data_IF_562913397415
#
_entry.id   IF_562913397415
#
_cell.length_a   1.000
_cell.length_b   1.000
_cell.length_c   1.000
_cell.angle_alpha   90.00
_cell.angle_beta   90.00
_cell.angle_gamma   90.00
#
_symmetry.space_group_name_H-M   'P 1'
#
loop_
_entity.id
_entity.type
_entity.pdbx_description
1 polymer ?
#
# COMPACT_ATOMS: atom_id res chain seq x y z
N UNK A 1 16.22 2.35 15.43
CA UNK A 1 16.92 2.37 14.33
C UNK A 1 18.05 1.00 14.43
N UNK A 2 17.71 0.40 13.98
CA UNK A 2 18.66 -1.11 13.53
C UNK A 2 19.77 -1.27 12.41
N UNK A 3 21.12 -0.89 12.62
CA UNK A 3 21.91 -0.87 12.12
C UNK A 3 22.90 -2.55 11.89
N UNK A 4 22.75 -2.67 10.46
CA UNK A 4 23.44 -3.75 10.46
C UNK A 4 24.64 -3.60 9.54
N UNK A 5 25.75 -4.15 10.15
CA UNK A 5 27.09 -4.05 9.63
C UNK A 5 27.26 -5.25 9.20
N UNK A 6 28.26 -5.31 7.69
CA UNK A 6 28.85 -6.68 7.27
C UNK A 6 29.96 -6.26 6.91
N UNK A 7 31.10 -7.25 7.08
CA UNK A 7 32.37 -7.26 6.10
C UNK A 7 32.35 -8.14 5.11
N UNK A 8 32.55 -7.37 3.99
CA UNK A 8 32.34 -8.78 2.78
C UNK A 8 33.50 -10.21 3.05
N UNK A 9 33.19 -11.16 2.89
CA UNK A 9 34.42 -12.57 2.51
C UNK A 9 34.86 -12.17 1.50
N UNK A 10 35.73 -12.93 1.28
CA UNK A 10 36.37 -13.07 -0.28
C UNK A 10 36.14 -13.86 -1.19
N UNK A 11 34.93 -14.84 -0.78
CA UNK A 11 34.21 -15.51 -1.68
C UNK A 11 32.99 -14.97 -2.08
N UNK A 12 32.76 -13.94 -1.75
CA UNK A 12 31.74 -12.85 -2.07
C UNK A 12 31.95 -11.67 -3.24
N UNK A 13 33.13 -11.18 -3.18
CA UNK A 13 33.41 -10.37 -3.96
C UNK A 13 33.24 -10.58 -5.54
N UNK A 14 32.74 -9.42 -5.81
CA UNK A 14 32.50 -9.48 -7.15
C UNK A 14 30.62 -9.18 -7.81
N UNK A 15 29.64 -10.51 -6.31
CA UNK A 15 28.26 -10.01 -6.52
C UNK A 15 28.05 -8.65 -6.57
N UNK A 16 26.97 -8.71 -6.87
CA UNK A 16 25.71 -7.45 -6.89
C UNK A 16 25.77 -7.08 -5.67
N UNK A 17 25.36 -5.81 -4.93
CA UNK A 17 25.14 -5.46 -3.62
C UNK A 17 23.87 -5.62 -3.15
N UNK A 18 22.82 -5.46 -4.29
CA UNK A 18 21.47 -5.49 -3.79
C UNK A 18 21.40 -7.50 -3.53
N UNK A 19 22.00 -8.38 -4.24
CA UNK A 19 21.88 -9.61 -4.36
C UNK A 19 22.96 -10.44 -3.30
N UNK A 20 24.24 -9.80 -2.80
CA UNK A 20 24.72 -9.74 -1.66
C UNK A 20 23.85 -10.00 -0.37
N UNK A 21 23.32 -8.78 -0.27
CA UNK A 21 22.35 -8.18 0.52
C UNK A 21 21.49 -9.00 1.07
N UNK A 22 20.94 -9.36 0.49
CA UNK A 22 19.31 -10.29 0.21
C UNK A 22 19.82 -11.92 0.44
N UNK A 23 21.08 -12.37 0.63
CA UNK A 23 21.64 -13.40 0.75
C UNK A 23 22.07 -13.44 2.66
N UNK A 24 21.93 -12.59 2.82
CA UNK A 24 22.54 -12.56 4.55
C UNK A 24 21.36 -12.24 5.14
N UNK A 25 21.94 -13.29 6.27
CA UNK A 25 21.25 -12.86 7.48
C UNK A 25 20.94 -11.76 8.09
N UNK A 26 19.48 -11.45 8.24
CA UNK A 26 19.03 -10.53 9.12
C UNK A 26 18.89 -9.06 8.16
N UNK A 27 19.19 -9.38 6.42
CA UNK A 27 18.82 -8.42 5.93
C UNK A 27 17.83 -9.09 5.15
N UNK A 28 16.78 -7.49 4.89
CA UNK A 28 15.28 -8.34 3.87
C UNK A 28 15.63 -8.50 2.81
N UNK A 29 14.49 -9.15 1.67
CA UNK A 29 14.57 -9.70 0.68
C UNK A 29 15.09 -8.95 -0.75
N UNK A 30 16.00 -9.51 -1.29
CA UNK A 30 16.61 -8.51 -2.35
C UNK A 30 16.11 -7.27 -3.19
N UNK A 31 14.48 -7.72 -3.14
CA UNK A 31 13.99 -6.69 -3.49
C UNK A 31 13.82 -5.25 -2.89
N UNK A 32 13.61 -5.56 -1.52
CA UNK A 32 13.47 -4.72 -0.45
C UNK A 32 15.34 -3.99 -0.19
N UNK A 33 16.34 -4.93 0.14
CA UNK A 33 17.74 -3.81 -0.26
C UNK A 33 17.63 -2.98 -1.60
N UNK A 34 17.05 -3.77 -2.80
CA UNK A 34 17.49 -2.95 -3.47
C UNK A 34 16.92 -1.12 -3.58
N UNK A 35 15.62 -1.04 -2.77
CA UNK A 35 15.03 -0.29 -2.57
C UNK A 35 15.68 0.97 -1.16
N UNK A 36 16.19 0.07 0.02
CA UNK A 36 17.18 0.51 0.49
C UNK A 36 18.29 1.46 -0.09
N UNK A 37 19.24 0.60 -0.98
CA UNK A 37 20.50 0.97 -1.41
C UNK A 37 19.29 2.26 -2.46
N UNK A 38 18.71 2.27 -2.91
CA UNK A 38 18.05 3.26 -4.11
C UNK A 38 18.09 4.40 -3.24
N UNK A 39 17.44 4.12 -2.09
CA UNK A 39 16.84 5.26 -1.15
C UNK A 39 17.72 6.13 -0.08
N UNK A 40 19.12 5.83 -0.55
CA UNK A 40 19.95 5.76 0.04
C UNK A 40 20.87 5.68 1.86
N UNK A 41 19.73 4.61 1.84
CA UNK A 41 20.09 3.57 3.27
C UNK A 41 21.28 2.79 3.68
N UNK A 42 22.19 2.70 2.53
CA UNK A 42 23.54 1.63 2.31
C UNK A 42 24.09 2.20 2.15
N UNK A 43 25.37 1.97 2.72
CA UNK A 43 26.65 3.00 2.83
C UNK A 43 27.90 1.27 2.29
N UNK A 44 28.82 2.09 1.89
CA UNK A 44 29.78 0.88 1.80
C UNK A 44 30.83 1.96 1.96
N UNK A 45 32.19 1.21 2.89
CA UNK A 45 33.23 2.06 3.45
C UNK A 45 32.97 3.00 3.70
N UNK A 46 31.98 3.45 4.28
CA UNK A 46 31.47 5.19 4.80
C UNK A 46 30.43 5.53 3.71
N UNK A 47 30.91 5.31 2.42
CA UNK A 47 30.18 6.15 1.45
C UNK A 47 28.50 6.04 1.15
N UNK A 48 27.63 7.09 1.02
CA UNK A 48 26.16 6.24 0.58
C UNK A 48 26.19 5.29 -0.72
N UNK A 49 25.97 4.48 -1.05
CA UNK A 49 25.58 3.55 -2.06
C UNK A 49 24.09 3.70 -3.05
N UNK A 50 23.75 4.45 -3.97
CA UNK A 50 22.80 4.40 -4.96
C UNK A 50 22.52 3.70 -5.72
N UNK A 51 23.58 2.31 -5.94
CA UNK A 51 23.69 1.47 -7.10
C UNK A 51 23.26 0.47 -6.98
N UNK A 52 21.99 -0.28 -7.17
CA UNK A 52 21.78 -1.49 -6.69
C UNK A 52 23.22 -2.45 -7.26
N UNK A 53 23.37 -2.01 -8.55
CA UNK A 53 24.26 -2.51 -9.29
C UNK A 53 25.42 -2.63 -9.06
N UNK A 54 26.29 -1.87 -7.92
CA UNK A 54 27.62 -1.80 -7.64
C UNK A 54 27.63 -3.54 -7.27
N UNK A 55 29.55 -3.45 -8.05
CA UNK A 55 29.72 -5.13 -7.16
C UNK A 55 30.62 -4.88 -6.05
N UNK A 56 29.99 -5.33 -5.07
CA UNK A 56 30.91 -5.20 -3.75
C UNK A 56 32.70 -6.40 -4.09
N UNK A 57 33.60 -5.75 -2.98
CA UNK A 57 34.82 -6.37 -2.83
C UNK A 57 35.32 -7.24 -1.65
N UNK A 58 35.83 -7.76 -1.71
CA UNK A 58 36.40 -8.65 -0.51
C UNK A 58 37.11 -7.24 0.75
N UNK A 59 36.43 -7.59 1.69
CA UNK A 59 36.86 -6.03 2.51
C UNK A 59 36.11 -5.65 2.81
N UNK A 60 35.29 -5.27 1.88
CA UNK A 60 34.62 -4.17 1.81
C UNK A 60 33.49 -4.27 3.09
N UNK A 61 33.28 -2.67 3.91
CA UNK A 61 32.61 -2.47 4.70
C UNK A 61 31.24 -1.93 4.89
N UNK A 62 30.23 -3.04 4.79
CA UNK A 62 28.72 -2.43 4.43
C UNK A 62 27.63 -2.07 5.26
N UNK A 63 26.81 -0.57 5.70
CA UNK A 63 26.28 -0.34 6.98
C UNK A 63 24.93 -0.35 5.99
N UNK A 64 23.93 -1.35 6.79
CA UNK A 64 22.47 -0.67 6.41
C UNK A 64 21.73 -0.23 7.11
N UNK A 65 21.27 0.85 7.13
CA UNK A 65 20.22 1.70 7.65
C UNK A 65 18.69 0.38 7.53
N UNK A 66 18.75 -0.04 8.49
CA UNK A 66 16.64 -0.29 8.43
C UNK A 66 15.92 0.50 8.96
N UNK A 67 15.03 0.84 8.15
CA UNK A 67 13.91 1.57 8.75
C UNK A 67 13.48 0.66 9.88
N UNK A 68 12.59 1.29 10.76
CA UNK A 68 12.19 0.65 12.24
C UNK A 68 11.12 -0.04 11.86
N UNK A 69 11.34 -1.49 12.05
CA UNK A 69 10.06 -2.52 11.72
C UNK A 69 8.79 -1.79 12.03
N UNK A 70 7.86 -1.02 10.88
CA UNK A 70 6.37 -0.32 11.23
C UNK A 70 5.95 -1.82 11.20
N UNK A 71 4.62 -2.12 11.93
CA UNK A 71 3.64 -3.27 12.09
C UNK A 71 3.06 -3.17 10.82
N UNK A 72 3.02 -3.97 9.76
CA UNK A 72 2.72 -4.03 8.72
C UNK A 72 1.04 -3.67 8.70
N UNK A 73 0.16 -3.32 9.91
CA UNK A 73 -0.78 -3.00 9.82
C UNK A 73 -1.43 -1.82 10.33
N UNK A 74 0.37 -0.82 10.41
CA UNK A 74 0.54 0.81 11.06
C UNK A 74 -0.03 1.63 9.56
N UNK A 75 -1.43 1.89 9.63
CA UNK A 75 -1.80 3.17 8.58
C UNK A 75 -0.91 4.53 9.04
N UNK A 76 0.11 5.24 8.42
CA UNK A 76 0.60 5.95 8.26
C UNK A 76 0.04 7.58 8.41
N UNK A 77 -0.52 8.27 8.85
CA UNK A 77 -1.09 9.34 8.19
C UNK A 77 -0.50 10.19 6.95
N UNK A 78 -1.14 10.55 6.00
CA UNK A 78 -0.82 10.87 4.76
C UNK A 78 -1.48 12.29 4.35
N UNK A 79 -1.07 13.48 4.14
CA UNK A 79 -2.02 14.65 3.14
C UNK A 79 -2.12 14.48 2.34
N UNK A 80 -3.12 13.48 1.67
CA UNK A 80 -3.64 13.24 0.37
C UNK A 80 -4.86 13.70 0.86
N UNK A 81 -5.56 14.80 -0.47
CA UNK A 81 -6.22 15.74 -1.14
C UNK A 81 -7.27 14.83 -0.94
N UNK A 82 -8.27 14.98 -0.20
CA UNK A 82 -9.89 14.03 -0.63
C UNK A 82 -11.17 15.15 -0.77
N UNK A 83 -11.57 14.11 -2.12
CA UNK A 83 -12.72 15.15 -2.61
C UNK A 83 -14.02 14.52 -1.87
N UNK A 84 -14.38 15.40 -0.66
CA UNK A 84 -15.48 15.12 0.64
C UNK A 84 -16.09 15.45 -0.03
N UNK A 85 -17.70 14.89 -0.07
CA UNK A 85 -18.84 15.05 -0.76
C UNK A 85 -19.99 15.49 0.50
N UNK A 86 -19.90 14.69 1.52
CA UNK A 86 -20.90 14.44 2.81
C UNK A 86 -19.84 13.74 4.11
N UNK A 87 -19.80 14.45 5.04
CA UNK A 87 -19.51 14.39 6.17
C UNK A 87 -20.36 14.95 7.31
N UNK A 88 -20.35 13.37 8.21
CA UNK A 88 -21.17 13.98 9.78
C UNK A 88 -20.16 13.11 10.93
N UNK A 89 -20.88 13.08 12.04
CA UNK A 89 -20.25 11.95 13.27
C UNK A 89 -20.27 10.92 12.78
N UNK A 90 -20.53 9.90 11.79
CA UNK A 90 -20.84 8.73 11.70
C UNK A 90 -19.60 8.27 10.66
N UNK A 91 -19.81 8.86 9.56
CA UNK A 91 -19.42 8.47 7.96
C UNK A 91 -18.98 9.41 6.89
N UNK A 92 -18.46 9.35 6.19
CA UNK A 92 -17.77 10.13 5.17
C UNK A 92 -18.07 9.58 3.65
N UNK A 93 -18.65 10.34 3.08
CA UNK A 93 -18.81 10.32 1.23
C UNK A 93 -17.92 11.00 0.95
N UNK A 94 -17.07 10.37 0.24
CA UNK A 94 -15.91 11.03 -0.58
C UNK A 94 -16.01 10.39 -1.96
N UNK A 95 -15.35 11.18 -3.24
CA UNK A 95 -14.97 10.89 -4.39
C UNK A 95 -13.82 10.42 -4.71
N UNK A 96 -13.43 9.13 -4.65
CA UNK A 96 -12.03 8.24 -4.98
C UNK A 96 -11.78 9.18 -6.35
N UNK A 97 -10.26 9.65 -6.32
CA UNK A 97 -9.40 9.99 -7.15
C UNK A 97 -8.95 8.97 -8.04
N UNK A 98 -8.89 8.78 -9.90
CA UNK A 98 -8.24 7.80 -10.49
C UNK A 98 -6.63 7.70 -9.90
N UNK A 99 -5.93 6.27 -9.51
CA UNK A 99 -4.93 6.53 -9.72
C UNK A 99 -4.43 6.09 -7.62
N UNK A 100 -5.43 6.23 -7.04
CA UNK A 100 -5.40 6.07 -5.32
C UNK A 100 -5.69 4.92 -5.00
N UNK A 101 -4.92 4.13 -4.50
CA UNK A 101 -5.30 2.42 -3.97
C UNK A 101 -5.92 2.65 -2.82
N UNK A 102 -7.02 2.13 -2.49
CA UNK A 102 -8.16 1.82 -0.79
C UNK A 102 -7.92 1.73 0.23
N UNK A 103 -6.23 0.78 0.32
CA UNK A 103 -5.59 0.45 1.33
C UNK A 103 -4.11 -0.11 1.18
N UNK A 104 -3.08 -0.14 1.90
CA UNK A 104 -2.23 -0.75 1.93
C UNK A 104 -2.29 -1.99 1.01
N UNK A 105 -1.05 -2.57 0.75
CA UNK A 105 -1.15 -3.81 0.27
C UNK A 105 0.34 -3.97 -0.88
N UNK A 106 0.53 -4.93 -0.78
CA UNK A 106 2.05 -5.26 -1.14
C UNK A 106 2.46 -4.70 -2.40
N UNK A 107 3.81 -3.54 -2.47
CA UNK A 107 3.84 -2.80 -3.59
C UNK A 107 3.27 -1.65 -3.24
N UNK A 108 2.62 -0.92 -2.37
CA UNK A 108 1.68 -0.30 -2.29
C UNK A 108 1.58 0.27 -0.71
N UNK A 109 2.58 0.05 0.23
CA UNK A 109 2.31 0.11 1.60
C UNK A 109 2.03 1.64 2.18
N UNK A 110 2.40 2.65 1.16
CA UNK A 110 1.60 3.89 1.22
C UNK A 110 1.01 4.86 0.47
N UNK A 111 0.53 6.02 0.86
CA UNK A 111 0.07 6.78 -0.70
C UNK A 111 -1.77 6.63 -1.02
N UNK A 112 -2.34 5.68 0.28
CA UNK A 112 -3.63 5.24 -0.32
C UNK A 112 -4.53 5.88 0.56
N UNK A 113 -5.99 5.69 0.13
CA UNK A 113 -6.95 5.97 0.72
C UNK A 113 -7.20 6.32 2.41
N UNK A 114 -6.58 4.96 2.93
CA UNK A 114 -6.57 4.59 4.42
C UNK A 114 -5.53 5.85 5.38
N UNK A 115 -4.40 5.79 4.40
CA UNK A 115 -3.39 6.78 4.47
C UNK A 115 -4.05 8.30 4.74
N UNK A 116 -4.90 8.52 3.94
CA UNK A 116 -5.62 10.16 3.48
C UNK A 116 -6.39 9.89 4.79
N UNK A 117 -7.56 8.72 4.82
CA UNK A 117 -8.51 9.00 6.00
C UNK A 117 -8.16 9.21 7.41
N UNK A 118 -6.58 8.25 8.14
CA UNK A 118 -6.02 8.63 9.31
C UNK A 118 -5.49 10.45 9.30
N UNK A 119 -5.12 10.63 8.04
CA UNK A 119 -4.65 12.08 8.27
C UNK A 119 -5.58 13.11 8.76
N UNK A 120 -7.45 12.90 7.82
CA UNK A 120 -8.03 13.58 8.14
C UNK A 120 -8.72 13.33 9.41
N UNK A 121 -8.93 12.06 9.70
CA UNK A 121 -9.91 12.28 11.13
C UNK A 121 -9.08 11.73 12.05
N UNK A 122 -8.14 10.68 12.31
CA UNK A 122 -7.31 10.76 13.06
C UNK A 122 -7.87 9.11 13.06
N UNK A 123 -6.95 8.07 13.56
CA UNK A 123 -7.25 6.49 13.51
C UNK A 123 -8.16 6.22 14.87
N UNK A 124 -7.84 6.73 15.88
CA UNK A 124 -9.22 6.95 16.65
C UNK A 124 -10.24 7.14 16.42
N UNK A 125 -10.94 7.47 15.26
CA UNK A 125 -12.44 7.98 14.54
C UNK A 125 -12.41 7.54 13.47
N UNK A 126 -12.17 6.51 13.14
CA UNK A 126 -12.08 5.45 12.21
C UNK A 126 -12.52 3.98 12.69
N UNK A 127 -13.62 3.22 11.98
CA UNK A 127 -13.86 1.97 12.28
C UNK A 127 -12.32 1.17 11.65
N UNK A 128 -12.28 -0.07 12.98
CA UNK A 128 -11.37 -0.98 12.65
C UNK A 128 -11.50 -2.26 11.89
N UNK A 129 -12.94 -2.70 12.26
CA UNK A 129 -13.67 -3.90 11.96
C UNK A 129 -13.14 -4.69 10.83
N UNK A 130 -12.41 -4.53 9.90
CA UNK A 130 -11.71 -5.37 8.43
C UNK A 130 -10.36 -4.94 8.89
N UNK A 131 -9.65 -4.91 10.30
CA UNK A 131 -8.39 -4.90 10.39
C UNK A 131 -7.87 -3.41 10.71
N UNK A 132 -6.68 -3.09 11.07
CA UNK A 132 -5.74 -2.05 11.41
C UNK A 132 -5.41 -1.45 9.84
N UNK A 133 -5.08 -2.25 9.51
CA UNK A 133 -4.57 -2.01 7.62
C UNK A 133 -5.83 -1.07 7.20
N UNK A 134 -7.13 -1.47 7.25
CA UNK A 134 -8.44 -1.14 6.63
C UNK A 134 -9.18 0.08 7.26
N UNK A 135 -8.61 1.17 8.00
CA UNK A 135 -9.53 2.11 9.38
C UNK A 135 -10.23 2.65 8.26
N UNK A 136 -11.79 2.61 8.66
CA UNK A 136 -12.79 3.06 8.02
C UNK A 136 -13.16 3.09 6.61
N UNK A 137 -12.59 1.85 5.93
CA UNK A 137 -12.68 1.08 4.96
C UNK A 137 -13.84 0.33 5.08
N UNK A 138 -14.89 0.51 4.26
CA UNK A 138 -16.15 -0.49 4.11
C UNK A 138 -16.46 -1.47 2.91
N UNK A 139 -16.13 -0.38 1.85
CA UNK A 139 -16.23 -1.27 0.38
C UNK A 139 -14.66 -1.09 -0.59
N UNK A 140 -14.18 -1.01 -1.68
CA UNK A 140 -13.30 -0.84 -2.27
C UNK A 140 -13.51 -0.71 -3.84
N UNK A 141 -13.05 0.43 -4.32
CA UNK A 141 -12.58 0.26 -5.85
C UNK A 141 -11.25 0.49 -6.08
N UNK A 142 -10.88 0.08 -7.52
CA UNK A 142 -9.99 -0.48 -7.80
C UNK A 142 -8.95 0.62 -8.06
N UNK A 143 -7.78 0.94 -8.30
CA UNK A 143 -6.73 1.95 -8.63
C UNK A 143 -7.11 2.89 -9.48
N UNK A 144 -7.70 1.94 -10.74
CA UNK A 144 -7.57 3.41 -11.87
C UNK A 144 -9.49 3.22 -11.56
N UNK A 145 -10.19 3.05 -11.04
CA UNK A 145 -11.37 3.81 -10.49
C UNK A 145 -11.71 4.44 -9.98
N UNK A 146 -12.48 5.50 -10.47
CA UNK A 146 -12.83 6.89 -9.94
C UNK A 146 -14.00 6.48 -8.97
N UNK A 147 -14.64 7.51 -8.49
CA UNK A 147 -16.60 7.79 -7.49
C UNK A 147 -16.55 7.71 -6.27
N UNK A 148 -18.00 7.74 -6.02
CA UNK A 148 -18.03 7.46 -4.49
C UNK A 148 -17.69 5.95 -3.67
N UNK A 149 -17.13 6.44 -3.02
CA UNK A 149 -16.86 5.84 -1.73
C UNK A 149 -17.33 5.89 -0.44
N UNK A 150 -17.83 5.31 0.29
CA UNK A 150 -18.09 5.58 1.57
C UNK A 150 -17.27 4.52 2.63
N UNK A 151 -16.61 5.88 3.96
CA UNK A 151 -15.99 5.80 4.80
C UNK A 151 -16.82 5.76 6.62
N UNK A 152 -16.30 4.87 7.24
CA UNK A 152 -17.31 4.66 8.43
C UNK A 152 -16.01 5.26 9.86
N UNK A 153 -16.70 6.16 10.63
CA UNK A 153 -16.19 6.51 11.32
C UNK A 153 -15.55 5.87 13.14
N UNK A 154 -16.53 4.64 12.86
CA UNK A 154 -16.47 4.36 14.03
C UNK A 154 -16.79 2.98 13.76
N UNK A 155 -16.87 1.58 14.39
CA UNK A 155 -17.09 0.52 14.67
C UNK A 155 -18.54 -0.11 13.90
N UNK A 156 -19.54 0.65 14.40
CA UNK A 156 -20.88 0.56 14.51
C UNK A 156 -21.72 1.05 13.01
N UNK A 157 -21.33 1.97 12.92
CA UNK A 157 -21.15 2.55 11.45
C UNK A 157 -20.28 1.44 10.50
N UNK A 158 -19.57 0.82 10.85
CA UNK A 158 -18.85 0.25 9.52
C UNK A 158 -19.50 -1.28 9.68
N UNK A 159 -20.06 -2.13 10.51
CA UNK A 159 -20.75 -2.65 10.59
C UNK A 159 -21.95 -2.74 10.02
N UNK A 160 -22.70 -1.78 9.98
CA UNK A 160 -23.98 -1.28 9.46
C UNK A 160 -24.13 -0.98 7.52
N UNK A 161 -23.24 -0.36 7.53
CA UNK A 161 -22.73 0.09 6.02
C UNK A 161 -22.20 -1.61 5.37
N UNK A 162 -21.08 -2.47 6.18
CA UNK A 162 -21.31 -3.51 5.32
C UNK A 162 -22.15 -4.40 5.16
N UNK A 163 -23.14 -4.31 6.06
CA UNK A 163 -24.47 -5.36 5.88
C UNK A 163 -25.19 -5.14 4.59
N UNK A 164 -25.22 -3.49 4.23
CA UNK A 164 -26.15 -3.08 3.78
C UNK A 164 -25.34 -3.35 2.53
N UNK A 165 -23.98 -3.07 2.45
CA UNK A 165 -23.12 -3.81 0.86
C UNK A 165 -23.50 -5.13 0.97
N UNK A 166 -23.64 -6.26 2.02
CA UNK A 166 -23.42 -7.50 1.87
C UNK A 166 -25.02 -8.31 1.30
N UNK A 167 -25.77 -7.18 1.66
CA UNK A 167 -27.37 -7.67 1.37
C UNK A 167 -27.81 -6.53 0.53
N UNK A 168 -26.72 -6.33 -0.80
CA UNK A 168 -27.29 -5.45 -1.45
C UNK A 168 -28.32 -4.54 -1.62
N UNK A 169 -28.52 -3.60 -0.24
CA UNK A 169 -29.24 -2.42 -0.39
C UNK A 169 -29.01 -1.53 -0.44
N UNK A 170 -27.51 -1.68 -0.26
CA UNK A 170 -26.89 -0.34 -0.53
C UNK A 170 -26.50 -0.58 -2.22
N UNK A 171 -27.27 0.13 -3.11
CA UNK A 171 -27.82 0.14 -4.73
C UNK A 171 -25.94 0.82 -5.24
N UNK A 172 -25.05 -0.13 -6.25
CA UNK A 172 -24.35 0.12 -6.60
C UNK A 172 -23.74 0.25 -8.14
N UNK A 173 -23.72 1.65 -9.06
CA UNK A 173 -24.15 2.17 -10.01
C UNK A 173 -22.66 2.46 -10.55
N UNK A 174 -22.33 1.43 -11.57
CA UNK A 174 -21.07 1.87 -12.58
C UNK A 174 -21.12 2.60 -14.07
N UNK A 175 -20.42 3.27 -14.62
CA UNK A 175 -20.29 3.69 -15.77
C UNK A 175 -19.27 3.68 -16.48
N UNK A 176 -18.86 3.08 -17.42
CA UNK A 176 -17.99 2.17 -18.03
C UNK A 176 -18.15 2.46 -19.51
N UNK A 177 -16.64 2.94 -20.19
CA UNK A 177 -16.80 2.89 -21.66
C UNK A 177 -16.24 1.58 -22.24
N UNK A 178 -16.62 1.15 -23.24
CA UNK A 178 -16.37 -0.32 -23.86
C UNK A 178 -15.40 -0.65 -25.27
N UNK A 179 -14.93 -1.21 -25.58
CA UNK A 179 -14.20 -0.98 -27.16
C UNK A 179 -15.27 -2.07 -27.90
N UNK A 180 -16.19 -1.31 -29.03
CA UNK A 180 -16.76 -1.97 -30.09
C UNK A 180 -18.63 -1.63 -29.61
N UNK A 181 -19.29 -2.07 -29.92
CA UNK A 181 -20.52 -1.67 -29.85
C UNK A 181 -21.57 -2.93 -29.37
N UNK A 182 -22.42 -3.09 -28.19
CA UNK A 182 -23.07 -3.17 -27.51
C UNK A 182 -24.48 -3.42 -28.02
N UNK A 183 -24.84 -4.57 -29.14
CA UNK A 183 -25.96 -4.63 -29.49
C UNK A 183 -27.76 -4.48 -28.49
N UNK A 184 -26.98 -5.07 -28.27
CA UNK A 184 -28.62 -4.51 -26.64
C UNK A 184 -28.81 -3.59 -25.44
N UNK A 185 -29.62 -3.03 -25.20
CA UNK A 185 -29.55 -2.06 -24.05
C UNK A 185 -29.73 -2.81 -22.83
N UNK A 186 -29.78 -3.69 -22.46
CA UNK A 186 -29.67 -3.99 -20.91
C UNK A 186 -29.32 -5.90 -21.39
N UNK A 187 -28.60 -6.49 -20.72
CA UNK A 187 -27.67 -7.72 -20.49
C UNK A 187 -27.20 -8.19 -18.91
N UNK A 188 -27.36 -9.53 -19.02
CA UNK A 188 -26.31 -10.59 -17.40
C UNK A 188 -25.03 -11.03 -18.45
N UNK A 189 -23.90 -10.71 -17.93
CA UNK A 189 -22.73 -11.72 -18.01
C UNK A 189 -22.85 -12.27 -16.47
N UNK A 190 -22.83 -13.53 -16.78
CA UNK A 190 -22.51 -14.29 -15.99
C UNK A 190 -21.47 -15.35 -16.32
N UNK A 191 -20.11 -15.05 -15.59
CA UNK A 191 -18.92 -15.97 -15.73
C UNK A 191 -18.09 -15.95 -14.79
N UNK A 192 -16.80 -17.06 -14.28
CA UNK A 192 -16.14 -17.13 -13.60
C UNK A 192 -15.30 -15.64 -13.46
N UNK A 193 -14.43 -15.09 -12.73
CA UNK A 193 -13.28 -14.46 -12.62
C UNK A 193 -12.18 -14.61 -12.09
N UNK A 194 -11.23 -15.24 -12.81
CA UNK A 194 -9.58 -15.29 -12.57
C UNK A 194 -8.30 -14.68 -12.70
N UNK A 195 -7.60 -15.17 -12.27
CA UNK A 195 -6.03 -14.42 -12.73
C UNK A 195 -5.69 -15.21 -13.70
N UNK A 196 -5.70 -14.68 -15.21
CA UNK A 196 -4.54 -15.58 -16.24
C UNK A 196 -3.20 -15.64 -15.53
#
# INVERSE_FOLDING_TARGET
MADIHILVADDSAGQRLDAYLGANDGCPTRSACAHLIEGGAVAVNGETCLSKKCAVRAGDRISVDLPEPHDPTDVIPEAIPLDIRYEDDYLIVLSKQRGLVCHPAHGHESGTLANALVYHCGIDHLGTVQGEDRPGIVHRLDRDTSGLMLAAKDDDTQRALQNLIRTRTLDRRYITLVHGHIAMDEGTINTGIARS
#
